data_IF_046905921488
#
_entry.id   IF_046905921488
#
_cell.length_a   1.000
_cell.length_b   1.000
_cell.length_c   1.000
_cell.angle_alpha   90.00
_cell.angle_beta   90.00
_cell.angle_gamma   90.00
#
_symmetry.space_group_name_H-M   'P 1'
#
loop_
_entity.id
_entity.type
_entity.pdbx_description
1 polymer ?
#
# COMPACT_ATOMS: atom_id res chain seq x y z
N UNK A 1 -15.06 4.45 -9.52
CA UNK A 1 -14.42 3.39 -10.06
C UNK A 1 -13.78 2.41 -9.51
N UNK A 2 -13.84 0.77 -9.12
CA UNK A 2 -13.40 0.27 -8.53
C UNK A 2 -11.62 -0.22 -8.64
N UNK A 3 -11.64 -0.30 -9.52
CA UNK A 3 -10.07 -0.47 -10.39
C UNK A 3 -8.80 0.12 -9.75
N UNK A 4 -9.32 1.48 -9.11
CA UNK A 4 -7.91 1.59 -8.56
C UNK A 4 -7.92 1.81 -7.13
N UNK A 5 -9.06 1.22 -6.49
CA UNK A 5 -8.71 0.95 -5.09
C UNK A 5 -8.20 -0.54 -4.92
N UNK A 6 -8.43 -1.17 -6.21
CA UNK A 6 -8.14 -2.91 -6.57
C UNK A 6 -6.66 -2.81 -6.01
N UNK A 7 -6.20 -1.79 -7.36
CA UNK A 7 -4.94 -1.42 -7.77
C UNK A 7 -4.01 -1.00 -6.15
N UNK A 8 -4.48 -0.64 -5.18
CA UNK A 8 -4.07 0.27 -4.33
C UNK A 8 -3.71 -0.84 -2.89
N UNK A 9 -4.91 -1.46 -3.07
CA UNK A 9 -5.20 -3.04 -2.41
C UNK A 9 -3.96 -3.76 -2.65
N UNK A 10 -4.28 -4.42 -4.04
CA UNK A 10 -2.83 -5.07 -4.30
C UNK A 10 -2.10 -4.75 -3.95
N UNK A 11 -1.65 -3.38 -4.49
CA UNK A 11 -0.02 -2.87 -4.06
C UNK A 11 0.71 -3.26 -2.62
N UNK A 12 -0.86 -2.56 -1.53
CA UNK A 12 -0.07 -2.50 -0.05
C UNK A 12 0.08 -4.11 0.31
N UNK A 13 -1.03 -5.53 -0.55
CA UNK A 13 -0.48 -6.60 0.30
C UNK A 13 1.01 -7.06 -0.81
N UNK A 14 1.06 -6.78 -1.40
CA UNK A 14 2.15 -6.86 -2.59
C UNK A 14 3.55 -6.46 -1.20
N UNK A 15 3.33 -5.51 -1.32
CA UNK A 15 4.24 -4.83 0.22
C UNK A 15 4.63 -4.98 1.31
N UNK A 16 3.52 -5.80 2.07
CA UNK A 16 3.11 -6.18 3.01
C UNK A 16 4.03 -7.77 3.26
N UNK A 17 3.99 -8.04 2.32
CA UNK A 17 4.69 -9.74 2.01
C UNK A 17 6.32 -9.38 1.85
N UNK A 18 6.67 -8.22 1.16
CA UNK A 18 8.23 -7.56 1.04
C UNK A 18 8.38 -7.41 2.52
N UNK A 19 7.69 -6.88 3.18
CA UNK A 19 8.12 -6.36 4.52
C UNK A 19 7.94 -7.54 5.59
N UNK A 20 7.83 -8.60 5.53
CA UNK A 20 7.87 -9.83 6.31
C UNK A 20 9.09 -10.70 6.12
N UNK A 21 9.42 -10.36 4.66
CA UNK A 21 10.72 -11.48 4.85
C UNK A 21 12.04 -10.59 3.97
N UNK A 22 12.34 -9.41 5.48
CA UNK A 22 13.90 -9.08 5.10
C UNK A 22 14.75 -9.55 4.91
N UNK A 23 15.00 -10.49 5.30
CA UNK A 23 15.87 -11.52 4.91
C UNK A 23 16.55 -11.49 3.83
N UNK A 24 15.53 -11.75 2.58
CA UNK A 24 15.71 -11.25 0.99
C UNK A 24 16.51 -10.33 0.48
N UNK A 25 16.29 -9.06 1.73
CA UNK A 25 16.59 -7.83 0.49
C UNK A 25 18.02 -6.98 1.95
N UNK A 26 18.96 -6.25 1.20
CA UNK A 26 19.32 -5.39 1.82
C UNK A 26 18.80 -4.42 2.96
N UNK A 27 19.23 -4.09 4.06
CA UNK A 27 19.04 -3.29 4.62
C UNK A 27 18.45 -1.63 3.99
N UNK A 28 18.97 -1.34 2.69
CA UNK A 28 18.53 -0.20 1.85
C UNK A 28 16.85 -0.48 1.39
N UNK A 29 16.64 -1.93 0.90
CA UNK A 29 15.78 -1.93 0.11
C UNK A 29 14.83 -2.18 1.24
N UNK A 30 15.11 -2.84 2.59
CA UNK A 30 14.16 -3.07 3.35
C UNK A 30 13.36 -1.63 3.66
N UNK A 31 14.68 -0.77 3.91
CA UNK A 31 13.83 0.88 4.24
C UNK A 31 13.17 1.04 3.50
N UNK A 32 13.42 1.12 2.00
CA UNK A 32 12.42 1.63 0.52
C UNK A 32 11.49 1.01 0.93
N UNK A 33 11.39 -0.32 0.96
CA UNK A 33 9.62 -1.17 0.68
C UNK A 33 8.97 -0.52 2.06
N UNK A 34 9.40 -0.70 2.93
CA UNK A 34 8.78 0.31 3.79
C UNK A 34 8.31 1.63 4.03
N UNK A 35 9.03 2.08 3.27
CA UNK A 35 8.40 3.91 2.99
C UNK A 35 7.20 3.59 2.01
N UNK A 36 7.33 2.53 0.76
CA UNK A 36 6.74 2.67 -0.25
C UNK A 36 5.40 2.09 0.51
N UNK A 37 5.61 0.94 1.71
CA UNK A 37 4.55 0.55 1.95
C UNK A 37 3.50 1.06 2.68
N UNK A 38 3.88 2.33 3.59
CA UNK A 38 3.46 3.46 4.42
C UNK A 38 2.30 4.75 3.23
N UNK A 39 3.70 4.82 1.92
CA UNK A 39 2.38 5.61 1.13
C UNK A 39 1.52 5.15 0.29
N UNK A 40 2.15 3.49 -0.17
CA UNK A 40 0.33 3.03 -0.51
C UNK A 40 -0.67 2.93 0.23
N UNK A 41 -0.10 2.96 1.80
CA UNK A 41 -1.40 3.01 2.55
C UNK A 41 -2.15 3.93 3.05
N UNK A 42 -1.50 4.91 2.72
CA UNK A 42 -1.77 6.60 2.68
C UNK A 42 -3.04 6.68 1.73
N UNK A 43 -2.37 6.39 0.86
CA UNK A 43 -2.91 6.45 -0.60
C UNK A 43 -4.17 5.84 -0.38
N UNK A 44 -4.49 4.45 -0.33
CA UNK A 44 -5.38 3.68 0.03
C UNK A 44 -6.37 4.59 0.84
N UNK A 45 -5.84 4.75 1.92
CA UNK A 45 -6.89 5.27 3.21
C UNK A 45 -7.67 6.66 2.15
N UNK A 46 -6.42 7.44 2.07
CA UNK A 46 -7.72 8.41 1.26
C UNK A 46 -8.27 8.16 0.34
N UNK A 47 -8.38 7.15 -1.03
CA UNK A 47 -9.23 6.81 -2.00
C UNK A 47 -10.33 6.21 -1.06
N UNK A 48 -10.26 5.50 0.02
CA UNK A 48 -11.28 4.80 0.13
C UNK A 48 -12.24 5.96 0.98
N UNK A 49 -11.51 7.19 1.76
CA UNK A 49 -12.26 8.18 2.00
C UNK A 49 -13.20 8.72 1.56
N UNK A 50 -12.68 9.34 0.35
CA UNK A 50 -13.04 9.76 -0.79
C UNK A 50 -14.58 9.07 -1.36
N UNK A 51 -14.03 7.85 -1.05
CA UNK A 51 -15.30 7.09 -1.58
C UNK A 51 -16.35 6.91 -1.03
N UNK A 52 -16.10 6.89 0.46
CA UNK A 52 -17.12 6.89 1.63
C UNK A 52 -18.03 7.78 1.48
N UNK A 53 -17.19 9.31 1.26
CA UNK A 53 -18.18 10.68 1.19
C UNK A 53 -18.87 10.67 0.20
N UNK A 54 -18.42 10.35 -0.76
CA UNK A 54 -19.28 10.13 -1.83
C UNK A 54 -20.42 9.59 -1.99
N UNK A 55 -20.73 8.40 -0.97
CA UNK A 55 -21.75 7.69 -0.91
C UNK A 55 -22.95 8.13 -0.19
N UNK A 56 -22.18 9.66 0.75
CA UNK A 56 -23.75 10.12 1.23
C UNK A 56 -24.50 11.18 0.53
#
# INVERSE_FOLDING_TARGET
MATQINRAKRLVKMLERLVKQPYLYDEEQNKLIREQLEVAKNELARIQEQTSKGFK
#
